data_IF_396418467722
#
_entry.id   IF_396418467722
#
_cell.length_a   1.000
_cell.length_b   1.000
_cell.length_c   1.000
_cell.angle_alpha   90.00
_cell.angle_beta   90.00
_cell.angle_gamma   90.00
#
_symmetry.space_group_name_H-M   'P 1'
#
loop_
_entity.id
_entity.type
_entity.pdbx_description
1 polymer ?
#
# COMPACT_ATOMS: atom_id res chain seq x y z
N UNK A 1 -15.73 -21.79 6.75
CA UNK A 1 -15.32 -21.10 5.27
C UNK A 1 -14.65 -22.00 4.62
N UNK A 2 -15.08 -22.25 3.14
CA UNK A 2 -13.82 -22.32 2.34
C UNK A 2 -13.74 -21.14 1.42
N UNK A 3 -12.45 -20.90 0.93
CA UNK A 3 -12.17 -19.75 0.18
C UNK A 3 -12.25 -20.80 -1.12
N UNK A 4 -13.11 -19.83 -2.14
CA UNK A 4 -13.11 -20.55 -3.62
C UNK A 4 -12.07 -20.44 -4.15
N UNK A 5 -11.99 -22.03 -5.17
CA UNK A 5 -10.59 -22.43 -5.59
C UNK A 5 -10.13 -21.38 -6.48
N UNK A 6 -11.11 -20.78 -7.69
CA UNK A 6 -10.99 -19.90 -8.42
C UNK A 6 -10.16 -18.46 -7.82
N UNK A 7 -10.73 -18.45 -6.70
CA UNK A 7 -10.10 -16.88 -5.65
C UNK A 7 -8.48 -17.33 -5.42
N UNK A 8 -8.39 -18.41 -5.29
CA UNK A 8 -7.03 -19.12 -4.76
C UNK A 8 -6.17 -19.22 -5.87
N UNK A 9 -6.35 -19.53 -7.14
CA UNK A 9 -5.66 -19.16 -8.51
C UNK A 9 -5.69 -18.10 -8.54
N UNK A 10 -6.32 -16.84 -8.91
CA UNK A 10 -5.80 -15.16 -9.43
C UNK A 10 -5.24 -15.17 -8.59
N UNK A 11 -5.11 -14.83 -7.19
CA UNK A 11 -4.48 -14.67 -6.25
C UNK A 11 -2.64 -14.87 -6.02
N UNK A 12 -3.21 -16.64 -6.00
CA UNK A 12 -1.57 -17.06 -5.82
C UNK A 12 -1.31 -18.17 -6.94
N UNK A 13 -2.08 -19.05 -7.62
CA UNK A 13 -1.48 -20.20 -8.66
C UNK A 13 -1.18 -19.83 -9.88
N UNK A 14 -2.12 -18.96 -10.35
CA UNK A 14 -2.40 -17.95 -11.65
C UNK A 14 -1.81 -16.95 -12.01
N UNK A 15 -1.15 -15.86 -10.62
CA UNK A 15 -1.10 -14.90 -10.63
C UNK A 15 -0.02 -14.83 -11.23
N UNK A 16 0.43 -13.30 -12.04
CA UNK A 16 2.00 -13.40 -13.01
C UNK A 16 2.27 -11.62 -12.78
N UNK A 17 3.00 -11.47 -12.88
CA UNK A 17 4.16 -9.89 -12.98
C UNK A 17 3.83 -9.66 -14.54
N UNK A 18 2.72 -9.01 -14.94
CA UNK A 18 2.63 -8.32 -16.11
C UNK A 18 3.24 -6.99 -16.30
N UNK A 19 3.84 -7.48 -17.81
CA UNK A 19 4.55 -5.93 -18.23
C UNK A 19 3.70 -4.89 -19.29
N UNK A 20 2.49 -5.32 -19.63
CA UNK A 20 1.78 -4.49 -20.45
C UNK A 20 0.42 -4.20 -19.82
N UNK A 21 -0.22 -3.79 -20.43
CA UNK A 21 -1.95 -3.46 -19.50
C UNK A 21 -2.92 -3.36 -20.80
N UNK A 22 -4.00 -3.54 -20.71
CA UNK A 22 -4.78 -3.21 -21.44
C UNK A 22 -5.65 -2.12 -21.25
N UNK A 23 -6.14 -1.41 -22.43
CA UNK A 23 -6.50 0.24 -22.62
C UNK A 23 -7.90 -0.25 -21.92
N UNK A 24 -7.65 0.13 -20.33
CA UNK A 24 -9.48 -0.23 -19.63
C UNK A 24 -8.76 0.89 -18.34
N UNK A 25 -9.40 1.87 -18.42
CA UNK A 25 -9.67 2.49 -17.44
C UNK A 25 -9.76 2.14 -15.83
N UNK A 26 -9.17 2.77 -14.25
CA UNK A 26 -9.26 2.26 -13.49
C UNK A 26 -10.31 3.60 -12.75
N UNK A 27 -11.21 3.46 -12.49
CA UNK A 27 -12.27 4.05 -11.48
C UNK A 27 -11.53 4.89 -10.18
N UNK A 28 -12.36 5.79 -9.59
CA UNK A 28 -11.91 5.99 -8.49
C UNK A 28 -12.69 5.37 -7.64
N UNK A 29 -13.94 4.48 -7.78
CA UNK A 29 -14.57 3.75 -6.92
C UNK A 29 -14.03 2.35 -6.66
N UNK A 30 -13.36 1.66 -7.78
CA UNK A 30 -12.63 0.71 -7.76
C UNK A 30 -11.45 1.12 -6.32
N UNK A 31 -10.59 2.15 -6.63
CA UNK A 31 -9.45 2.71 -6.20
C UNK A 31 -9.97 2.47 -4.72
N UNK A 32 -10.82 3.21 -4.38
CA UNK A 32 -11.64 3.15 -3.24
C UNK A 32 -11.68 1.78 -2.61
N UNK A 33 -12.69 0.62 -3.64
CA UNK A 33 -12.91 -0.44 -2.71
C UNK A 33 -11.66 -1.19 -2.68
N UNK A 34 -10.26 -0.85 -3.29
CA UNK A 34 -9.34 -2.14 -2.66
C UNK A 34 -8.66 -0.95 -1.81
N UNK A 35 -8.78 0.05 -1.60
CA UNK A 35 -8.06 0.41 -0.19
C UNK A 35 -8.97 0.17 1.22
N UNK A 36 -10.49 0.12 0.71
CA UNK A 36 -11.07 -0.41 1.85
C UNK A 36 -11.11 -1.92 2.30
N UNK A 37 -10.43 -2.63 1.22
CA UNK A 37 -10.15 -3.92 1.68
C UNK A 37 -8.94 -4.41 1.52
N UNK A 38 -7.89 -3.76 1.61
CA UNK A 38 -6.32 -3.46 1.76
C UNK A 38 -6.11 -2.85 3.38
N UNK A 39 -7.14 -2.18 4.11
CA UNK A 39 -6.79 -1.75 5.18
C UNK A 39 -7.71 -2.32 6.15
N UNK A 40 -7.81 -3.32 5.94
CA UNK A 40 -8.82 -4.24 6.66
C UNK A 40 -7.45 -5.54 7.31
N UNK A 41 -6.13 -5.23 6.93
CA UNK A 41 -4.95 -5.81 7.15
C UNK A 41 -4.76 -5.79 8.71
N UNK A 42 -4.19 -6.77 9.42
CA UNK A 42 -4.45 -6.83 10.95
C UNK A 42 -3.06 -5.77 11.48
N UNK A 43 -2.70 -4.61 11.66
CA UNK A 43 -0.69 -4.38 11.95
C UNK A 43 -1.02 -4.24 14.01
N UNK A 44 0.36 -4.25 13.77
CA UNK A 44 0.90 -4.01 15.56
C UNK A 44 -0.36 -3.15 16.06
N UNK A 45 -0.23 -2.97 17.33
CA UNK A 45 -1.38 -2.23 18.05
C UNK A 45 -2.23 -1.44 17.35
N UNK A 46 -2.94 -1.90 16.52
CA UNK A 46 -3.50 -1.43 15.46
C UNK A 46 -3.22 0.09 14.82
N UNK A 47 -2.16 0.16 14.42
CA UNK A 47 -1.19 1.19 14.55
C UNK A 47 -0.79 1.84 13.23
N UNK A 48 -1.78 0.79 12.07
CA UNK A 48 -2.01 0.99 10.72
C UNK A 48 -0.65 2.36 10.07
N UNK A 49 0.23 1.89 9.45
CA UNK A 49 1.04 2.83 9.29
C UNK A 49 1.22 3.03 7.63
N UNK A 50 0.82 2.27 7.21
CA UNK A 50 0.41 2.00 5.43
C UNK A 50 0.09 2.97 5.02
N UNK A 51 0.65 4.29 3.88
CA UNK A 51 -0.05 5.27 3.48
C UNK A 51 0.04 4.87 1.57
N UNK A 52 -1.30 5.08 1.31
CA UNK A 52 -1.22 4.98 -0.34
C UNK A 52 -0.75 6.32 -1.06
N UNK A 53 -0.76 6.21 -2.47
CA UNK A 53 -0.63 7.44 -2.97
C UNK A 53 -0.88 6.74 -4.66
N UNK A 54 -2.16 6.89 -5.24
CA UNK A 54 -2.16 7.06 -6.66
C UNK A 54 -2.22 7.72 -7.32
N UNK A 55 -0.99 7.13 -8.28
CA UNK A 55 -0.64 7.88 -9.07
C UNK A 55 -1.09 7.91 -11.04
N UNK A 56 -1.82 9.02 -11.49
CA UNK A 56 -2.28 8.20 -12.44
C UNK A 56 -2.03 9.26 -13.40
N UNK A 57 -2.31 10.71 -13.44
CA UNK A 57 -2.31 11.88 -13.86
C UNK A 57 -0.40 11.76 -15.29
N UNK A 58 -0.48 11.93 -16.29
CA UNK A 58 0.76 12.21 -16.67
C UNK A 58 2.39 13.09 -15.91
N UNK A 59 1.46 13.95 -15.73
CA UNK A 59 2.22 14.78 -14.96
C UNK A 59 3.03 14.64 -13.53
N UNK A 60 2.36 13.36 -12.80
CA UNK A 60 2.59 13.00 -11.38
C UNK A 60 3.32 11.50 -12.01
N UNK A 61 3.18 10.84 -13.16
CA UNK A 61 4.33 10.22 -13.52
C UNK A 61 5.34 10.51 -13.17
N UNK A 62 5.59 11.71 -14.90
CA UNK A 62 6.56 12.39 -14.96
C UNK A 62 7.60 12.38 -13.82
N UNK A 63 7.20 12.99 -12.75
CA UNK A 63 7.72 13.05 -11.34
C UNK A 63 8.56 12.10 -10.76
N UNK A 64 6.99 10.90 -10.16
CA UNK A 64 8.09 9.68 -10.52
C UNK A 64 8.82 8.86 -11.55
N UNK A 65 9.12 9.32 -12.18
CA UNK A 65 9.83 8.78 -13.59
C UNK A 65 11.58 8.87 -12.75
N UNK A 66 12.40 9.65 -12.54
CA UNK A 66 13.31 9.79 -11.96
C UNK A 66 13.66 8.39 -10.80
N UNK A 67 12.47 8.16 -9.98
CA UNK A 67 12.48 7.09 -9.29
C UNK A 67 13.06 5.93 -9.49
N UNK A 68 12.58 5.54 -11.02
CA UNK A 68 12.36 4.14 -11.29
C UNK A 68 13.48 3.68 -12.04
N UNK A 69 13.97 2.69 -11.82
CA UNK A 69 14.78 1.57 -12.52
C UNK A 69 14.39 1.34 -13.93
N UNK A 70 15.24 1.15 -14.74
CA UNK A 70 14.74 0.67 -16.20
C UNK A 70 14.30 -0.09 -16.40
N UNK A 71 14.02 -1.25 -15.96
CA UNK A 71 13.57 -2.21 -16.50
C UNK A 71 12.07 -2.17 -16.00
N UNK A 72 11.65 -0.74 -15.15
CA UNK A 72 10.43 -0.64 -14.69
C UNK A 72 9.56 0.71 -15.29
N UNK A 73 10.57 0.94 -15.73
CA UNK A 73 10.27 2.27 -16.62
C UNK A 73 8.65 2.37 -17.74
N UNK A 74 9.03 1.55 -18.76
CA UNK A 74 7.74 1.60 -19.51
C UNK A 74 6.33 1.09 -19.13
N UNK A 75 6.73 -0.04 -17.88
CA UNK A 75 5.79 -0.74 -17.61
C UNK A 75 5.02 0.29 -16.30
N UNK A 76 5.66 1.21 -16.19
CA UNK A 76 5.28 2.12 -14.51
C UNK A 76 4.55 3.39 -15.48
N UNK A 77 5.29 4.02 -16.14
CA UNK A 77 4.74 5.00 -17.44
C UNK A 77 3.20 4.86 -18.45
N UNK A 78 3.19 3.69 -18.91
CA UNK A 78 1.85 3.13 -19.29
C UNK A 78 0.74 2.75 -18.89
N UNK A 79 0.90 2.06 -17.30
CA UNK A 79 0.14 1.79 -16.45
C UNK A 79 -1.63 2.44 -16.03
N UNK A 80 -2.30 2.11 -16.42
CA UNK A 80 -3.59 2.99 -16.14
C UNK A 80 -3.50 3.96 -14.33
N UNK A 81 -3.36 3.26 -13.57
CA UNK A 81 -2.81 3.74 -12.16
C UNK A 81 -1.52 2.95 -11.91
N UNK A 82 -0.48 3.53 -10.94
CA UNK A 82 0.39 3.22 -10.18
C UNK A 82 0.37 4.13 -8.95
N UNK A 83 0.74 2.80 -7.70
CA UNK A 83 0.59 2.91 -6.22
C UNK A 83 2.25 2.61 -5.61
N UNK A 84 2.12 4.00 -5.04
CA UNK A 84 3.01 4.27 -4.33
C UNK A 84 2.21 3.89 -2.55
N UNK A 85 3.26 2.51 -1.99
CA UNK A 85 2.90 2.64 -1.00
C UNK A 85 4.37 3.01 0.03
N UNK A 86 3.97 3.56 0.67
CA UNK A 86 4.47 4.31 1.92
C UNK A 86 4.37 4.42 3.49
N UNK A 87 5.47 4.76 4.01
CA UNK A 87 5.26 4.43 5.68
C UNK A 87 5.14 6.10 6.55
N UNK A 88 4.15 5.66 6.96
CA UNK A 88 4.15 7.15 8.12
C UNK A 88 4.96 7.05 9.46
N UNK A 89 5.75 7.26 9.10
CA UNK A 89 7.16 7.33 9.84
C UNK A 89 6.86 7.68 11.57
N UNK A 90 5.88 8.80 11.63
CA UNK A 90 4.98 8.81 12.49
C UNK A 90 3.62 8.43 12.92
N UNK A 91 3.41 6.99 12.92
CA UNK A 91 2.52 6.55 13.01
C UNK A 91 2.15 5.86 14.62
N UNK A 92 2.99 6.08 15.73
CA UNK A 92 2.82 6.22 16.61
C UNK A 92 2.19 7.62 17.65
N UNK A 93 1.89 8.20 17.01
CA UNK A 93 0.99 9.55 17.36
C UNK A 93 0.00 9.52 17.23
N UNK A 94 -0.34 8.58 16.55
CA UNK A 94 -1.99 8.20 16.15
C UNK A 94 -2.41 6.92 17.41
N UNK A 95 -1.57 6.28 17.98
CA UNK A 95 -1.93 5.09 18.74
C UNK A 95 -2.86 5.58 20.20
N UNK A 96 -2.37 6.70 20.77
CA UNK A 96 -3.51 7.22 21.94
C UNK A 96 -5.22 7.26 21.30
N UNK A 97 -5.61 7.08 19.98
CA UNK A 97 -6.79 7.30 19.85
C UNK A 97 -6.89 5.55 19.11
N UNK A 98 -6.39 4.88 18.30
CA UNK A 98 -6.07 3.61 17.55
C UNK A 98 -5.52 2.48 18.35
N UNK A 99 -5.52 2.65 19.56
CA UNK A 99 -4.92 2.01 20.71
C UNK A 99 -5.52 2.48 22.21
N UNK A 100 -6.13 2.60 22.58
CA UNK A 100 -6.66 3.43 24.14
C UNK A 100 -6.37 2.60 25.26
N UNK A 101 -6.30 1.14 25.14
CA UNK A 101 -5.83 0.46 26.06
C UNK A 101 -4.27 0.37 27.12
N UNK A 102 -3.74 1.18 26.33
CA UNK A 102 -2.26 1.46 26.41
C UNK A 102 -1.66 2.39 26.26
N UNK A 103 -0.58 2.70 27.28
CA UNK A 103 0.62 3.77 26.53
C UNK A 103 1.63 3.04 25.29
N UNK A 104 0.11 3.07 24.54
CA UNK A 104 1.96 2.06 23.34
C UNK A 104 2.39 3.48 22.23
N UNK A 105 2.12 4.51 22.29
CA UNK A 105 2.96 5.52 21.67
C UNK A 105 4.55 5.36 22.40
N UNK A 106 4.52 4.97 23.61
CA UNK A 106 5.91 5.24 24.55
C UNK A 106 6.72 4.24 23.89
N UNK A 107 6.22 3.04 23.80
CA UNK A 107 6.88 1.51 22.99
C UNK A 107 7.80 2.14 21.87
N UNK A 108 7.15 3.19 20.87
CA UNK A 108 7.74 3.63 19.84
C UNK A 108 8.83 4.61 20.10
N UNK A 109 8.17 5.73 20.68
CA UNK A 109 9.16 6.82 21.03
C UNK A 109 10.60 6.68 21.58
N UNK A 110 10.45 5.76 22.37
CA UNK A 110 11.43 5.25 23.35
C UNK A 110 12.76 4.56 22.76
N UNK A 111 12.49 4.30 21.49
CA UNK A 111 12.93 3.29 20.40
C UNK A 111 12.62 3.69 18.84
N UNK A 112 13.46 4.89 18.46
CA UNK A 112 13.51 4.61 16.74
C UNK A 112 13.76 3.62 15.90
N UNK A 113 14.63 2.69 16.16
CA UNK A 113 14.81 1.45 15.42
C UNK A 113 13.40 0.26 15.72
N UNK A 114 13.00 0.69 16.92
CA UNK A 114 11.72 -0.72 17.09
C UNK A 114 10.40 0.50 16.05
N UNK A 115 10.65 1.33 16.44
CA UNK A 115 9.53 2.64 15.08
C UNK A 115 9.59 1.95 13.39
N UNK A 116 10.82 2.09 13.26
CA UNK A 116 11.23 1.56 12.12
C UNK A 116 10.74 0.59 11.77
N UNK A 117 11.36 -0.30 12.16
CA UNK A 117 10.96 -2.22 11.88
C UNK A 117 9.16 -2.41 11.92
N UNK A 118 8.69 -1.92 13.08
CA UNK A 118 6.92 -2.03 13.07
C UNK A 118 6.52 -1.35 12.10
N UNK A 119 6.69 -0.05 11.23
CA UNK A 119 6.23 0.35 10.43
C UNK A 119 6.18 -0.27 8.93
N UNK A 120 7.45 -1.10 8.83
CA UNK A 120 7.73 -1.70 7.51
C UNK A 120 6.97 -2.99 7.86
#
# INVERSE_FOLDING_TARGET
>A
MTVDQQALAALFTDARTHNGWQDKPVSDELLAKIYDLTKMGPTSANCCPARFVFVRSPEAKEKLKPSLSSGNLEKTMTAPVTVIAAIDSEFYEKLPTLFPHADAKSWFTSSPAVAEETGF
#
